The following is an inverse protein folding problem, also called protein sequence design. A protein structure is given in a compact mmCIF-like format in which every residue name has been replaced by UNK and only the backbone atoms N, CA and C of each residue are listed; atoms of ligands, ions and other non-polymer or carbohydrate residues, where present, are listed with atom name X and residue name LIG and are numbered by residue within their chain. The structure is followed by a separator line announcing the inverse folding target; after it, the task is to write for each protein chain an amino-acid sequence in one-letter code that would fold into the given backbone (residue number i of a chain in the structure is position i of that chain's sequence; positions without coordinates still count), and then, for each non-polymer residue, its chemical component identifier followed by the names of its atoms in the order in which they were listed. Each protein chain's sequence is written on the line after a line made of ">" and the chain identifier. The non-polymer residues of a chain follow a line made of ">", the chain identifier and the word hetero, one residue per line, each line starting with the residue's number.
data_IF_326653024837
#
_entry.id   IF_326653024837
#
_cell.length_a   1.000
_cell.length_b   1.000
_cell.length_c   1.000
_cell.angle_alpha   90.00
_cell.angle_beta   90.00
_cell.angle_gamma   90.00
#
_symmetry.space_group_name_H-M   'P 1'
#
loop_
_entity.id
_entity.type
_entity.pdbx_description
1 polymer ?
#
# COMPACT_ATOMS: atom_id res chain seq x y z
N UNK A 1 -1.41 7.08 7.80
CA UNK A 1 -0.93 8.66 7.80
C UNK A 1 -0.22 8.75 8.62
N UNK A 2 1.24 9.00 8.78
CA UNK A 2 2.25 9.47 9.67
C UNK A 2 2.59 10.74 9.58
N UNK A 3 2.88 11.51 9.95
CA UNK A 3 3.50 12.94 9.60
C UNK A 3 4.35 13.86 10.73
N UNK A 4 5.52 14.17 10.73
CA UNK A 4 5.73 15.43 11.74
C UNK A 4 6.06 16.56 10.84
N UNK A 5 5.99 17.90 11.35
CA UNK A 5 5.63 18.91 10.52
C UNK A 5 7.46 19.55 11.14
N UNK A 6 7.79 18.90 12.46
CA UNK A 6 9.44 19.01 13.19
C UNK A 6 10.41 18.30 12.34
N UNK A 7 9.85 17.63 11.80
CA UNK A 7 10.89 16.60 11.27
C UNK A 7 10.63 16.14 9.71
N UNK A 8 9.83 17.46 8.66
CA UNK A 8 9.23 17.99 7.38
C UNK A 8 8.84 16.42 6.45
N UNK A 9 8.04 15.53 6.90
CA UNK A 9 7.90 14.38 6.56
C UNK A 9 6.24 13.80 6.43
N UNK A 10 5.60 13.80 5.85
CA UNK A 10 4.50 12.91 5.40
C UNK A 10 4.78 11.64 4.83
N UNK A 11 4.33 10.31 5.42
CA UNK A 11 4.12 9.11 4.85
C UNK A 11 2.56 8.67 5.20
N UNK A 12 2.56 8.93 3.49
CA UNK A 12 0.98 7.94 2.85
C UNK A 12 1.08 6.21 3.52
N UNK A 13 0.35 6.07 4.27
CA UNK A 13 0.73 4.35 4.54
C UNK A 13 -0.11 3.29 3.27
N UNK A 14 0.62 3.08 2.44
CA UNK A 14 -0.39 2.52 1.08
C UNK A 14 -0.53 0.98 1.82
N UNK A 15 -1.70 0.62 1.18
CA UNK A 15 -1.95 -0.68 2.35
C UNK A 15 -1.08 -1.81 1.66
N UNK A 16 -0.58 -3.05 2.80
CA UNK A 16 0.16 -4.07 2.07
C UNK A 16 1.43 -3.44 1.94
N UNK A 17 2.10 -2.89 2.09
CA UNK A 17 3.53 -2.04 1.87
C UNK A 17 4.30 -1.83 3.35
N UNK A 18 3.87 -2.99 4.25
CA UNK A 18 4.95 -2.49 5.54
C UNK A 18 4.15 -1.55 6.59
N UNK A 19 3.25 -0.78 6.27
CA UNK A 19 3.03 0.36 6.94
C UNK A 19 2.45 0.39 8.62
N UNK A 20 2.24 -1.15 9.06
CA UNK A 20 2.87 -1.44 10.63
C UNK A 20 4.03 -1.13 11.09
N UNK A 21 4.86 -1.53 10.02
CA UNK A 21 6.56 -1.80 10.79
C UNK A 21 6.72 0.07 10.76
N UNK A 22 6.26 0.79 9.87
CA UNK A 22 6.68 2.53 10.03
C UNK A 22 5.78 3.34 10.72
N UNK A 23 4.33 2.52 11.26
CA UNK A 23 3.29 3.02 12.20
C UNK A 23 4.11 2.62 13.66
N UNK A 24 4.63 2.05 13.43
CA UNK A 24 5.43 1.45 15.01
C UNK A 24 6.56 1.94 15.62
N UNK A 25 7.54 2.50 14.50
CA UNK A 25 8.98 2.65 14.82
C UNK A 25 8.81 4.36 14.78
N UNK A 26 8.12 4.66 13.77
CA UNK A 26 7.85 6.17 13.92
C UNK A 26 6.84 6.92 14.66
N UNK A 27 5.93 6.52 15.32
CA UNK A 27 5.02 7.42 15.94
C UNK A 27 5.78 7.77 16.95
N UNK A 28 6.86 7.48 17.64
CA UNK A 28 7.45 8.54 18.35
C UNK A 28 7.70 10.05 18.16
N UNK A 29 7.95 10.36 16.86
CA UNK A 29 8.65 11.09 15.88
C UNK A 29 7.24 12.00 15.08
N UNK A 30 6.34 11.36 15.08
CA UNK A 30 5.03 11.89 14.59
C UNK A 30 4.62 12.92 15.25
N UNK A 31 3.52 13.93 14.99
CA UNK A 31 3.03 15.11 15.31
C UNK A 31 1.52 14.74 14.95
N UNK A 32 1.41 14.07 13.79
CA UNK A 32 -0.10 13.34 13.30
C UNK A 32 0.13 12.19 12.66
N UNK A 33 -1.02 11.30 13.62
CA UNK A 33 -1.31 10.30 13.44
C UNK A 33 -2.80 10.36 13.11
N UNK A 34 -3.01 9.39 11.84
CA UNK A 34 -4.43 8.94 11.33
C UNK A 34 -4.84 7.69 11.99
N UNK A 35 -5.90 7.81 12.83
CA UNK A 35 -5.60 6.93 13.89
C UNK A 35 -7.31 5.18 12.77
N UNK A 36 -7.04 3.85 13.55
CA UNK A 36 -7.80 2.74 12.78
C UNK A 36 -8.85 2.87 12.37
N UNK A 37 -9.51 4.12 12.31
CA UNK A 37 -11.13 4.01 11.81
C UNK A 37 -10.93 3.69 9.96
N UNK A 38 -11.67 2.58 9.76
CA UNK A 38 -11.70 2.79 8.10
C UNK A 38 -11.92 3.84 7.54
N UNK A 39 -12.30 5.11 7.31
CA UNK A 39 -12.51 6.13 7.09
C UNK A 39 -10.89 7.21 7.21
N UNK A 40 -10.33 6.74 7.99
CA UNK A 40 -8.85 7.05 8.11
C UNK A 40 -7.88 6.53 8.11
N UNK A 41 -7.50 5.37 8.07
CA UNK A 41 -7.10 3.94 7.58
C UNK A 41 -6.52 3.93 6.16
N UNK A 42 -4.97 4.52 5.74
CA UNK A 42 -5.05 4.95 4.70
C UNK A 42 -5.72 5.35 3.64
N UNK A 43 -5.28 6.88 3.94
CA UNK A 43 -6.08 7.86 3.11
C UNK A 43 -5.19 8.05 1.89
N UNK A 44 -5.79 7.70 0.84
CA UNK A 44 -5.31 8.20 -0.39
C UNK A 44 -4.72 9.62 -0.28
N UNK A 45 -4.24 10.17 -1.67
CA UNK A 45 -3.36 11.05 -1.70
C UNK A 45 -4.38 12.61 -2.26
N UNK A 46 -5.53 11.86 -2.72
CA UNK A 46 -6.59 12.51 -3.03
C UNK A 46 -7.42 13.58 -1.67
N UNK A 47 -7.56 12.56 -0.61
CA UNK A 47 -7.93 12.71 0.75
C UNK A 47 -7.14 13.54 1.45
N UNK A 48 -5.47 13.08 1.37
CA UNK A 48 -4.53 13.83 2.08
C UNK A 48 -4.48 15.42 1.53
N UNK A 49 -4.33 15.55 0.45
CA UNK A 49 -4.39 16.63 -0.63
C UNK A 49 -5.53 17.60 0.29
N UNK A 50 -6.08 17.35 0.13
CA UNK A 50 -7.81 18.12 0.31
C UNK A 50 -7.95 18.38 1.72
N UNK A 51 -7.28 17.71 2.67
CA UNK A 51 -7.57 17.69 4.05
C UNK A 51 -6.14 18.19 4.65
N UNK A 52 -5.34 18.32 4.21
CA UNK A 52 -3.91 18.16 4.83
C UNK A 52 -2.85 19.18 3.97
N UNK A 53 -2.93 18.82 2.64
CA UNK A 53 -1.98 19.12 1.58
C UNK A 53 -1.43 21.06 1.81
N UNK A 54 -2.55 21.44 2.36
CA UNK A 54 -1.86 23.40 2.38
C UNK A 54 -0.97 23.32 3.69
N UNK A 55 -1.78 22.72 4.59
CA UNK A 55 -0.64 22.48 5.78
C UNK A 55 0.31 21.68 5.62
N UNK A 56 1.13 20.94 4.84
CA UNK A 56 1.99 20.46 4.82
C UNK A 56 3.26 20.85 3.81
N UNK A 57 2.65 21.31 3.02
CA UNK A 57 2.68 21.96 1.99
C UNK A 57 3.74 23.25 2.39
N UNK A 58 3.09 23.76 3.48
CA UNK A 58 3.36 25.46 3.96
C UNK A 58 4.57 24.98 5.04
N UNK A 59 4.67 23.42 5.86
CA UNK A 59 5.47 23.40 6.21
C UNK A 59 6.43 23.03 6.04
N UNK A 60 6.71 22.84 4.79
CA UNK A 60 7.50 21.96 3.72
C UNK A 60 8.49 20.80 3.92
N UNK A 61 7.20 20.20 4.05
CA UNK A 61 6.72 18.44 4.28
C UNK A 61 7.06 18.05 3.20
N UNK A 62 8.57 16.76 3.07
CA UNK A 62 8.05 15.87 1.86
C UNK A 62 7.12 14.89 1.96
N UNK A 63 6.23 14.53 0.50
CA UNK A 63 5.54 13.39 0.90
C UNK A 63 5.67 12.04 0.12
N UNK A 64 5.69 10.95 1.38
CA UNK A 64 6.46 9.50 0.75
C UNK A 64 5.15 8.88 0.38
N UNK A 65 5.42 7.44 0.05
CA UNK A 65 4.90 6.52 -0.69
C UNK A 65 5.81 5.73 -0.67
N UNK A 66 5.20 4.40 -0.27
CA UNK A 66 6.03 3.40 -0.70
C UNK A 66 4.24 2.30 -1.48
N UNK A 67 5.29 2.10 -2.72
CA UNK A 67 4.52 1.20 -3.97
C UNK A 67 4.76 -0.24 -4.23
N UNK A 68 4.08 -1.42 -4.45
CA UNK A 68 4.38 -2.90 -4.51
C UNK A 68 4.15 -2.90 -5.86
N UNK A 69 5.07 -3.73 -6.75
CA UNK A 69 4.49 -4.64 -8.01
C UNK A 69 3.21 -4.91 -7.98
N UNK A 70 2.27 -4.67 -9.09
CA UNK A 70 0.95 -4.92 -9.23
C UNK A 70 0.78 -6.42 -8.72
N UNK A 71 1.58 -7.21 -9.58
CA UNK A 71 1.22 -8.47 -9.43
C UNK A 71 1.72 -8.96 -7.92
N UNK A 72 2.64 -8.37 -7.15
CA UNK A 72 3.04 -9.15 -5.78
C UNK A 72 1.99 -8.54 -4.87
N UNK A 73 1.53 -7.41 -5.26
CA UNK A 73 0.43 -6.75 -4.32
C UNK A 73 -0.90 -7.51 -4.53
N UNK A 74 -1.27 -7.74 -4.99
CA UNK A 74 -2.48 -8.96 -5.58
C UNK A 74 -1.78 -10.51 -4.88
N UNK A 75 -0.98 -11.00 -4.65
CA UNK A 75 -0.58 -12.38 -4.35
C UNK A 75 -0.54 -11.85 -3.14
N UNK A 76 0.05 -10.55 -2.03
CA UNK A 76 -0.42 -10.66 -0.39
C UNK A 76 -1.48 -10.27 -0.22
N UNK A 77 -2.70 -9.91 -1.13
CA UNK A 77 -3.92 -9.73 -0.95
C UNK A 77 -4.62 -11.10 -0.76
N UNK A 78 -4.43 -11.76 -2.09
CA UNK A 78 -5.17 -12.95 -1.93
C UNK A 78 -4.19 -14.28 -0.93
N UNK A 79 -3.21 -13.78 -0.73
CA UNK A 79 -2.94 -14.97 0.49
C UNK A 79 -3.20 -14.12 1.71
N UNK A 80 -3.40 -13.33 1.98
CA UNK A 80 -4.15 -12.90 3.49
C UNK A 80 -5.37 -13.27 3.45
N UNK A 81 -6.21 -13.29 2.20
CA UNK A 81 -7.72 -13.64 2.45
C UNK A 81 -7.56 -14.92 1.78
N UNK A 82 -6.77 -16.01 2.08
CA UNK A 82 -6.89 -17.15 2.18
C UNK A 82 -6.44 -18.11 3.34
N UNK A 83 -6.17 -16.85 3.99
CA UNK A 83 -6.26 -17.97 5.96
C UNK A 83 -6.92 -18.82 6.52
N UNK A 84 -6.56 -19.74 7.09
CA UNK A 84 -7.36 -20.42 7.84
C UNK A 84 -8.49 -19.35 9.12
N UNK A 85 -7.88 -18.58 9.91
CA UNK A 85 -8.89 -17.47 10.21
C UNK A 85 -10.09 -17.12 9.87
N UNK A 86 -9.65 -16.96 8.37
CA UNK A 86 -10.47 -16.48 7.56
C UNK A 86 -11.53 -17.29 7.28
N UNK A 87 -11.16 -18.68 6.66
CA UNK A 87 -12.03 -19.35 6.83
C UNK A 87 -12.87 -19.72 7.50
N UNK A 88 -13.21 -19.62 8.47
CA UNK A 88 -14.51 -19.96 9.82
C UNK A 88 -15.91 -18.75 9.05
N UNK A 89 -17.33 -19.15 9.04
CA UNK A 89 -18.06 -18.77 8.78
C UNK A 89 -18.04 -17.53 9.32
N UNK A 90 -18.04 -17.38 11.02
CA UNK A 90 -18.25 -16.46 11.77
C UNK A 90 -16.95 -15.15 11.88
N UNK A 91 -16.03 -15.29 11.25
CA UNK A 91 -14.92 -14.47 11.09
C UNK A 91 -15.68 -12.87 10.59
N UNK A 92 -15.38 -11.77 10.96
CA UNK A 92 -15.87 -10.59 10.02
C UNK A 92 -15.62 -10.86 8.34
N UNK A 93 -14.47 -11.08 8.11
CA UNK A 93 -13.91 -11.40 6.56
C UNK A 93 -14.41 -12.30 5.89
N UNK A 94 -15.27 -13.79 6.27
CA UNK A 94 -15.37 -14.32 5.45
C UNK A 94 -16.05 -14.50 4.32
N UNK A 95 -16.65 -13.20 3.95
CA UNK A 95 -16.80 -13.20 2.90
C UNK A 95 -15.95 -12.29 1.67
N UNK A 96 -14.89 -12.25 2.20
CA UNK A 96 -13.28 -12.28 1.22
C UNK A 96 -12.15 -13.58 1.40
N UNK A 97 -13.17 -14.32 1.88
CA UNK A 97 -12.26 -15.52 2.07
C UNK A 97 -11.88 -16.06 0.33
N UNK A 98 -10.85 -16.45 0.24
CA UNK A 98 -10.10 -17.03 -1.08
C UNK A 98 -9.35 -18.31 -1.28
N UNK A 99 -9.46 -18.87 -0.13
CA UNK A 99 -9.58 -20.41 0.10
C UNK A 99 -10.07 -21.35 -1.03
N UNK A 100 -9.47 -21.72 -1.72
CA UNK A 100 -9.69 -23.18 -2.40
C UNK A 100 -10.15 -22.37 -4.08
N UNK A 101 -9.77 -21.22 -4.47
CA UNK A 101 -9.45 -20.22 -5.85
C UNK A 101 -8.44 -20.64 -6.31
N UNK A 102 -8.19 -20.78 -7.65
CA UNK A 102 -6.88 -20.20 -8.22
C UNK A 102 -6.39 -19.13 -8.20
N UNK A 103 -5.23 -18.20 -8.20
CA UNK A 103 -4.92 -17.15 -8.60
C UNK A 103 -5.10 -16.06 -9.74
N UNK A 104 -5.30 -17.30 -10.82
CA UNK A 104 -5.84 -16.75 -11.96
C UNK A 104 -7.08 -16.29 -11.96
N UNK A 105 -7.91 -17.01 -11.24
CA UNK A 105 -9.21 -16.86 -11.07
C UNK A 105 -9.44 -15.58 -9.95
N UNK A 106 -8.83 -15.33 -9.13
CA UNK A 106 -9.09 -14.11 -8.36
C UNK A 106 -8.62 -12.70 -9.31
N UNK A 107 -7.84 -13.00 -9.98
CA UNK A 107 -6.87 -12.30 -11.26
C UNK A 107 -8.35 -11.25 -11.68
N UNK A 108 -8.69 -12.74 -12.80
CA UNK A 108 -9.76 -12.24 -13.84
C UNK A 108 -10.84 -11.57 -13.09
N UNK A 109 -11.93 -12.12 -11.55
CA UNK A 109 -12.49 -11.39 -11.00
C UNK A 109 -11.85 -9.70 -10.23
N UNK A 110 -10.70 -9.27 -10.31
CA UNK A 110 -10.23 -8.26 -10.10
C UNK A 110 -10.59 -7.60 -11.30
N UNK A 111 -9.81 -7.92 -12.12
CA UNK A 111 -9.96 -7.21 -13.59
C UNK A 111 -11.33 -6.92 -13.91
N UNK A 112 -12.21 -7.21 -13.50
CA UNK A 112 -13.73 -6.98 -13.40
C UNK A 112 -13.87 -5.41 -13.34
N UNK A 113 -15.15 -4.90 -14.20
CA UNK A 113 -15.42 -3.35 -13.50
C UNK A 113 -16.42 -3.60 -12.09
N UNK A 114 -16.82 -4.30 -12.07
CA UNK A 114 -18.18 -4.79 -11.05
C UNK A 114 -17.16 -5.91 -10.33
N UNK A 115 -16.16 -5.80 -9.58
CA UNK A 115 -15.32 -7.03 -8.68
C UNK A 115 -16.29 -7.44 -7.35
N UNK A 116 -15.95 -8.72 -7.42
CA UNK A 116 -16.62 -9.05 -6.17
C UNK A 116 -16.05 -8.64 -4.73
N UNK A 117 -16.61 -8.59 -3.21
CA UNK A 117 -15.82 -8.21 -2.48
C UNK A 117 -14.10 -8.42 -2.26
N UNK A 118 -14.20 -9.60 -2.47
CA UNK A 118 -13.04 -10.74 -2.03
C UNK A 118 -11.91 -10.19 -2.96
N UNK A 119 -12.34 -9.53 -4.21
CA UNK A 119 -11.53 -9.68 -5.14
C UNK A 119 -11.61 -8.03 -5.76
N UNK A 120 -12.28 -7.17 -4.72
CA UNK A 120 -12.09 -5.78 -4.09
C UNK A 120 -10.66 -5.10 -3.67
N UNK A 121 -9.64 -5.09 -4.52
CA UNK A 121 -8.23 -4.70 -3.86
C UNK A 121 -7.83 -2.79 -4.67
N UNK A 122 -7.43 -2.21 -3.63
CA UNK A 122 -7.15 -1.14 -4.22
C UNK A 122 -5.94 -0.85 -4.89
N UNK A 123 -5.39 -0.27 -5.76
CA UNK A 123 -3.78 -0.38 -6.28
C UNK A 123 -3.85 0.90 -6.14
N UNK A 124 -1.88 0.88 -6.78
CA UNK A 124 -1.41 2.15 -6.20
C UNK A 124 -1.66 3.36 -7.27
N UNK A 125 -2.39 3.11 -8.12
CA UNK A 125 -3.24 4.20 -8.72
C UNK A 125 -4.36 4.90 -8.32
N UNK A 126 -5.12 3.92 -7.92
CA UNK A 126 -6.42 4.09 -7.30
C UNK A 126 -6.17 4.82 -5.72
N UNK A 127 -5.07 4.83 -5.38
CA UNK A 127 -4.33 5.23 -3.63
C UNK A 127 -3.26 6.73 -3.84
N UNK A 128 -2.35 6.60 -5.43
CA UNK A 128 -1.72 7.92 -5.10
C UNK A 128 -1.48 8.37 -6.55
N UNK A 129 -2.81 8.68 -7.44
CA UNK A 129 -3.35 9.52 -8.06
C UNK A 129 -4.41 10.79 -7.66
N UNK A 130 -3.84 11.83 -8.48
CA UNK A 130 -4.98 13.16 -8.56
C UNK A 130 -5.96 12.94 -9.13
N UNK A 131 -6.76 14.06 -9.90
CA UNK A 131 -7.84 13.96 -9.98
C UNK A 131 -7.94 13.06 -11.18
N UNK A 132 -7.03 14.10 -12.21
CA UNK A 132 -6.94 13.99 -13.75
C UNK A 132 -6.04 12.58 -14.07
N UNK A 133 -6.27 11.39 -12.80
CA UNK A 133 -5.66 9.88 -13.03
C UNK A 133 -4.53 10.06 -13.05
N UNK A 134 -3.27 10.72 -12.74
CA UNK A 134 -1.96 11.27 -13.18
C UNK A 134 -1.08 10.68 -11.39
N UNK A 135 0.00 10.04 -11.28
CA UNK A 135 0.58 9.79 -10.38
C UNK A 135 0.55 11.01 -10.14
N UNK A 136 0.70 11.33 -7.87
CA UNK A 136 1.13 12.77 -7.45
C UNK A 136 2.36 12.76 -7.76
N UNK A 137 2.66 14.12 -7.62
CA UNK A 137 4.23 14.24 -7.10
C UNK A 137 4.63 14.12 -5.76
N UNK A 138 4.78 12.58 -5.65
CA UNK A 138 4.94 12.23 -4.19
C UNK A 138 6.68 10.90 -4.67
N UNK A 139 7.12 11.34 -3.39
CA UNK A 139 8.66 10.69 -3.83
C UNK A 139 8.04 9.20 -3.48
N UNK A 140 8.33 8.33 -4.17
CA UNK A 140 7.93 6.82 -4.34
C UNK A 140 8.97 5.86 -4.05
N UNK A 141 8.83 5.31 -3.25
CA UNK A 141 9.45 3.66 -3.15
C UNK A 141 9.17 2.47 -3.21
N UNK A 142 9.87 2.14 -3.59
CA UNK A 142 9.51 0.53 -3.92
C UNK A 142 9.70 -0.51 -2.71
N UNK A 143 8.57 -1.10 -2.03
CA UNK A 143 7.89 -2.07 -1.12
C UNK A 143 9.22 -3.19 -1.16
N UNK A 144 10.16 -3.37 -2.14
CA UNK A 144 11.53 -4.32 -2.41
C UNK A 144 12.85 -3.29 -1.83
N UNK A 145 12.73 -2.25 -1.75
CA UNK A 145 13.56 -1.40 -0.93
C UNK A 145 13.39 -0.12 0.19
N UNK A 146 12.20 -1.12 0.89
CA UNK A 146 11.91 -0.19 2.35
C UNK A 146 12.99 0.07 3.17
N UNK A 147 13.89 -0.67 3.47
CA UNK A 147 15.30 0.24 3.97
C UNK A 147 15.95 1.53 3.18
N UNK A 148 15.53 1.83 1.98
CA UNK A 148 15.71 3.00 1.63
C UNK A 148 14.84 4.62 2.39
N UNK A 149 14.06 3.79 2.35
CA UNK A 149 12.74 4.96 2.81
C UNK A 149 13.18 5.29 4.71
N UNK A 150 13.44 3.91 4.96
CA UNK A 150 13.49 3.93 6.66
C UNK A 150 15.35 5.08 6.80
N UNK A 151 15.96 4.89 5.32
CA UNK A 151 17.14 5.66 5.90
C UNK A 151 17.08 7.42 5.71
N UNK A 152 16.07 7.14 5.13
CA UNK A 152 15.71 8.98 4.57
C UNK A 152 14.67 9.51 5.68
N UNK A 153 13.95 8.68 6.27
CA UNK A 153 13.05 9.39 7.37
C UNK A 153 13.85 8.74 8.99
N UNK A 154 15.32 8.10 9.03
CA UNK A 154 16.07 7.94 10.62
C UNK A 154 17.00 9.33 10.25
N UNK A 155 17.30 9.93 9.24
CA UNK A 155 18.28 10.73 8.68
C UNK A 155 17.69 12.31 9.10
N UNK A 156 16.51 12.08 8.69
CA UNK A 156 15.30 13.47 8.93
C UNK A 156 15.01 13.71 10.27
N UNK A 157 14.87 12.40 11.51
CA UNK A 157 14.52 12.18 12.77
C UNK A 157 16.04 12.16 13.57
N UNK A 158 16.63 12.34 12.95
CA UNK A 158 18.06 12.50 13.64
C UNK A 158 18.77 10.82 14.26
N UNK A 159 18.58 10.07 14.21
CA UNK A 159 17.78 8.73 15.24
C UNK A 159 18.09 7.84 14.23
N UNK A 160 19.10 6.64 14.29
CA UNK A 160 18.92 5.55 14.23
C UNK A 160 18.07 4.27 14.49
N UNK A 161 16.12 3.85 13.84
CA UNK A 161 15.32 3.85 13.82
C UNK A 161 14.80 1.90 13.28
N UNK A 162 15.14 1.78 14.36
CA UNK A 162 14.68 -0.21 13.51
C UNK A 162 13.48 -0.26 13.36
N UNK A 163 13.13 -1.11 12.06
CA UNK A 163 11.76 -1.04 11.46
C UNK A 163 11.31 -2.71 11.93
N UNK A 164 10.75 -2.94 13.12
CA UNK A 164 10.16 -4.23 13.33
C UNK A 164 9.62 -5.24 12.33
N UNK A 165 10.40 -6.46 12.34
CA UNK A 165 9.81 -7.55 11.61
C UNK A 165 8.33 -7.60 11.58
N UNK A 166 7.57 -6.85 11.17
CA UNK A 166 6.17 -7.21 11.56
C UNK A 166 5.06 -7.79 10.05
N UNK A 167 4.71 -8.54 10.19
CA UNK A 167 3.93 -9.55 9.27
C UNK A 167 5.08 -9.77 7.62
N UNK A 168 5.78 -10.14 7.83
CA UNK A 168 5.77 -10.96 6.36
C UNK A 168 4.70 -12.04 6.21
N UNK A 169 3.95 -11.61 5.73
CA UNK A 169 2.70 -12.39 5.07
C UNK A 169 3.39 -13.66 4.46
N UNK A 170 2.97 -14.95 4.58
CA UNK A 170 3.29 -15.63 4.25
C UNK A 170 3.09 -15.35 3.17
N UNK A 171 4.20 -15.47 2.37
CA UNK A 171 4.47 -15.46 0.70
C UNK A 171 4.48 -17.45 0.46
N UNK A 172 3.75 -18.12 1.02
CA UNK A 172 2.83 -19.25 0.58
C UNK A 172 3.53 -19.10 -0.83
N UNK A 173 4.37 -19.77 -1.61
CA UNK A 173 4.68 -19.20 -2.96
C UNK A 173 3.73 -20.18 -3.64
N UNK A 174 2.87 -18.85 -4.24
CA UNK A 174 1.56 -18.37 -4.59
C UNK A 174 2.09 -19.03 -6.49
N UNK A 175 1.66 -20.58 -6.71
CA UNK A 175 1.51 -20.84 -8.14
C UNK A 175 0.95 -20.28 -8.64
N UNK A 176 1.32 -19.84 -9.80
CA UNK A 176 0.38 -18.83 -10.67
C UNK A 176 1.18 -18.59 -11.99
N UNK A 177 0.53 -18.88 -13.01
CA UNK A 177 1.34 -18.33 -14.62
C UNK A 177 1.48 -16.63 -14.84
N UNK A 178 2.69 -16.34 -14.41
CA UNK A 178 3.40 -15.07 -14.54
C UNK A 178 2.82 -14.07 -15.56
N UNK A 179 2.72 -15.09 -16.99
CA UNK A 179 3.07 -14.39 -17.84
C UNK A 179 1.26 -14.39 -18.77
N UNK A 180 0.57 -15.61 -18.17
CA UNK A 180 -0.90 -14.83 -18.01
C UNK A 180 -1.50 -14.10 -17.78
N UNK A 181 -1.17 -14.18 -15.98
CA UNK A 181 -1.62 -12.71 -15.37
C UNK A 181 -1.22 -11.22 -15.72
N UNK A 182 0.38 -11.07 -16.44
CA UNK A 182 1.08 -10.10 -16.73
C UNK A 182 0.11 -9.50 -17.74
N UNK A 183 -0.44 -10.25 -18.43
CA UNK A 183 -1.38 -9.95 -19.66
C UNK A 183 -2.57 -9.36 -19.43
N UNK A 184 -3.12 -9.56 -18.47
CA UNK A 184 -4.41 -9.29 -17.99
C UNK A 184 -4.32 -7.90 -18.73
N UNK A 185 -5.54 -7.15 -19.19
CA UNK A 185 -5.47 -5.59 -19.69
C UNK A 185 -5.15 -4.61 -18.73
N UNK A 186 -6.18 -5.09 -17.72
CA UNK A 186 -5.64 -4.14 -16.27
C UNK A 186 -4.48 -4.03 -15.65
N UNK A 187 -3.69 -5.32 -15.63
CA UNK A 187 -2.47 -5.63 -14.74
C UNK A 187 -1.60 -4.89 -15.60
N UNK A 188 -1.57 -5.45 -17.15
CA UNK A 188 -0.31 -5.07 -18.11
C UNK A 188 -0.45 -3.35 -17.99
N UNK A 189 -1.65 -2.45 -18.03
CA UNK A 189 -1.76 -1.02 -18.05
C UNK A 189 -1.03 -0.57 -16.31
N UNK A 190 -1.37 -0.97 -15.38
CA UNK A 190 -0.69 -0.95 -14.19
C UNK A 190 0.40 -1.31 -13.80
N UNK A 191 1.28 -2.29 -14.63
CA UNK A 191 3.24 -2.72 -14.72
C UNK A 191 3.52 -1.51 -15.06
N UNK A 192 3.09 -0.96 -16.69
CA UNK A 192 3.32 0.24 -17.53
C UNK A 192 3.61 1.17 -16.17
N UNK A 193 2.62 1.41 -15.65
CA UNK A 193 2.27 2.58 -15.12
C UNK A 193 3.31 2.48 -13.84
N UNK A 194 3.21 1.02 -12.96
CA UNK A 194 4.86 0.73 -11.89
C UNK A 194 5.75 0.99 -12.57
N UNK A 195 6.16 0.37 -13.64
CA UNK A 195 7.89 0.79 -14.29
C UNK A 195 8.00 2.03 -14.40
N UNK A 196 6.92 3.25 -14.95
CA UNK A 196 7.50 4.58 -15.54
C UNK A 196 7.28 4.90 -14.25
N UNK A 197 7.40 4.85 -13.15
CA UNK A 197 7.49 5.42 -11.27
C UNK A 197 9.24 5.90 -11.59
N UNK A 198 9.73 7.01 -11.49
CA UNK A 198 11.03 7.18 -10.49
C UNK A 198 10.56 7.30 -9.85
N UNK A 199 11.31 5.68 -8.65
CA UNK A 199 11.95 5.92 -7.56
C UNK A 199 13.10 7.07 -6.76
N UNK A 200 12.66 7.19 -5.51
CA UNK A 200 14.32 7.35 -4.69
C UNK A 200 15.22 6.69 -3.94
#
# INVERSE_FOLDING_TARGET
>A
MIASSDYKFVLLCNPKTATTAFESAYNRYADFRLGPRPKWKHINYRKYKNIFGDYFEHEGCDVYVVVRHPISTLVSWYSYRARSEIADPTHANYVNYTGGMSFERFVDEWSRPNAPSFARVTNFMDFCSTEDKKLAPLKYFRFEDIGRLNEVLSSKVGADVQLPVVNRSSSATVDYDRDAVSRVPRMARLIEAYEGIRFE
#
